data_IF_564770571048
#
_entry.id   IF_564770571048
#
_cell.length_a   1.000
_cell.length_b   1.000
_cell.length_c   1.000
_cell.angle_alpha   90.00
_cell.angle_beta   90.00
_cell.angle_gamma   90.00
#
_symmetry.space_group_name_H-M   'P 1'
#
loop_
_entity.id
_entity.type
_entity.pdbx_description
1 polymer ?
#
# COMPACT_ATOMS: atom_id res chain seq x y z
N UNK A 1 -71.85 0.26 9.98
CA UNK A 1 -70.17 -1.47 10.32
C UNK A 1 -69.54 -1.35 9.61
N UNK A 2 -68.27 -1.84 10.09
CA UNK A 2 -66.88 -1.80 9.04
C UNK A 2 -66.62 -1.94 7.93
N UNK A 3 -65.33 -1.29 7.64
CA UNK A 3 -64.79 -1.42 6.21
C UNK A 3 -64.40 0.13 5.58
N UNK A 4 -63.74 0.82 4.71
CA UNK A 4 -62.40 0.21 4.83
C UNK A 4 -61.27 1.04 4.51
N UNK A 5 -59.71 0.79 4.78
CA UNK A 5 -58.68 1.54 5.29
C UNK A 5 -58.28 2.71 3.74
N UNK A 6 -57.40 3.61 3.66
CA UNK A 6 -56.70 4.31 3.12
C UNK A 6 -55.43 4.25 2.73
N UNK A 7 -55.00 3.67 1.29
CA UNK A 7 -53.32 3.62 1.01
C UNK A 7 -53.20 5.08 1.01
N UNK A 8 -52.28 5.53 0.93
CA UNK A 8 -51.43 7.28 0.49
C UNK A 8 -50.07 7.14 0.52
N UNK A 9 -49.39 7.35 -1.05
CA UNK A 9 -47.67 7.13 -0.84
C UNK A 9 -47.52 8.22 -0.31
N UNK A 10 -46.06 8.28 0.48
CA UNK A 10 -45.55 9.20 1.03
C UNK A 10 -43.85 9.25 -0.05
N UNK A 11 -43.90 10.41 -1.29
CA UNK A 11 -42.86 10.49 -1.56
C UNK A 11 -41.51 10.57 -0.89
N UNK A 12 -40.14 10.57 -1.79
CA UNK A 12 -39.03 10.58 -0.76
C UNK A 12 -38.56 11.97 -1.55
N UNK A 13 -38.09 12.64 -0.23
CA UNK A 13 -37.02 14.21 -0.51
C UNK A 13 -35.54 13.98 0.05
N UNK A 14 -34.90 13.88 -1.21
CA UNK A 14 -33.17 13.99 -0.94
C UNK A 14 -33.17 15.10 -0.57
N UNK A 15 -31.89 15.26 0.42
CA UNK A 15 -31.97 16.76 0.82
C UNK A 15 -30.19 16.78 0.67
N UNK A 16 -30.24 18.09 -0.34
CA UNK A 16 -29.14 18.43 -0.77
C UNK A 16 -28.27 19.67 0.13
N UNK A 17 -27.07 19.50 -0.04
CA UNK A 17 -25.82 20.50 0.95
C UNK A 17 -25.78 21.63 0.41
N UNK A 18 -26.55 22.56 1.21
CA UNK A 18 -25.68 23.82 1.91
C UNK A 18 -26.21 25.04 2.87
N UNK A 19 -24.71 25.34 3.62
CA UNK A 19 -25.35 26.80 4.44
C UNK A 19 -25.14 26.43 5.72
N UNK A 20 -24.48 26.48 6.72
CA UNK A 20 -24.00 26.92 8.18
C UNK A 20 -23.21 27.98 8.72
N UNK A 21 -22.82 29.26 8.76
CA UNK A 21 -22.36 30.30 9.29
C UNK A 21 -22.77 31.26 9.70
N UNK A 22 -22.09 32.66 10.50
CA UNK A 22 -23.04 32.82 11.31
C UNK A 22 -24.13 33.22 12.44
N UNK A 23 -24.20 33.31 13.61
CA UNK A 23 -23.84 34.34 14.49
C UNK A 23 -24.18 34.50 15.92
N UNK A 24 -23.45 34.45 16.83
CA UNK A 24 -22.56 35.02 17.48
C UNK A 24 -22.06 35.90 18.76
N UNK A 25 -21.14 36.31 19.60
CA UNK A 25 -20.86 36.41 20.98
C UNK A 25 -20.21 35.61 21.53
N UNK A 26 -19.19 36.03 22.99
CA UNK A 26 -18.71 37.64 23.19
C UNK A 26 -17.37 37.63 23.79
N UNK A 27 -16.54 38.26 23.51
CA UNK A 27 -14.98 38.68 24.23
C UNK A 27 -14.49 38.29 25.49
N UNK A 28 -13.38 37.97 25.22
CA UNK A 28 -12.11 37.64 26.49
C UNK A 28 -11.19 37.29 25.45
N UNK A 29 -9.78 38.10 26.46
CA UNK A 29 -8.71 38.63 25.86
C UNK A 29 -7.62 37.71 25.59
N UNK A 30 -6.52 37.93 24.78
CA UNK A 30 -5.07 37.18 24.45
C UNK A 30 -4.40 35.64 25.11
N UNK A 31 -4.39 35.05 23.49
CA UNK A 31 -3.23 34.75 23.34
C UNK A 31 -2.96 34.59 21.46
N UNK A 32 -2.22 35.05 21.04
CA UNK A 32 -1.60 34.71 19.78
C UNK A 32 -0.42 33.66 19.45
N UNK A 33 -0.94 32.47 18.69
CA UNK A 33 0.27 31.64 18.19
C UNK A 33 -0.65 30.31 17.57
N UNK A 34 -0.43 29.69 16.42
CA UNK A 34 -1.25 28.38 16.27
C UNK A 34 -2.35 28.53 15.19
N UNK A 35 -1.89 29.94 14.05
CA UNK A 35 -2.81 29.89 12.67
C UNK A 35 -2.17 28.32 11.96
N UNK A 36 -2.21 26.90 12.65
CA UNK A 36 -2.28 26.05 11.34
C UNK A 36 -3.55 25.41 11.14
N UNK A 37 -3.62 25.72 9.66
CA UNK A 37 -4.85 25.30 8.68
C UNK A 37 -4.47 23.85 8.61
N UNK A 38 -5.34 23.28 9.81
CA UNK A 38 -5.80 21.80 9.02
C UNK A 38 -6.42 22.00 7.62
N UNK A 39 -6.23 22.04 7.13
CA UNK A 39 -6.39 21.17 5.57
C UNK A 39 -6.91 19.88 5.73
N UNK A 40 -7.67 19.53 5.66
CA UNK A 40 -9.01 18.17 5.84
C UNK A 40 -9.03 18.36 4.31
N UNK A 41 -8.03 17.60 3.11
CA UNK A 41 -8.12 17.52 2.19
C UNK A 41 -9.02 16.70 1.87
N UNK A 42 -10.82 17.19 1.87
CA UNK A 42 -11.68 16.27 1.12
C UNK A 42 -10.73 15.32 -0.37
N UNK A 43 -10.11 14.48 -0.33
CA UNK A 43 -9.76 13.41 -1.17
C UNK A 43 -10.59 13.50 -2.67
N UNK A 44 -10.54 13.94 -3.94
CA UNK A 44 -11.33 14.12 -4.57
C UNK A 44 -11.45 12.80 -5.69
N UNK A 45 -12.23 12.61 -6.36
CA UNK A 45 -12.14 11.85 -6.97
C UNK A 45 -11.16 11.64 -8.19
N UNK A 46 -10.32 10.07 -7.78
CA UNK A 46 -9.30 10.19 -8.16
C UNK A 46 -9.25 10.69 -9.89
N UNK A 47 -8.29 11.75 -10.00
CA UNK A 47 -7.88 12.51 -11.38
C UNK A 47 -6.85 12.16 -12.20
N UNK A 48 -6.21 13.24 -13.16
CA UNK A 48 -4.52 13.31 -13.18
C UNK A 48 -4.10 13.83 -12.26
N UNK A 49 -2.63 13.62 -12.21
CA UNK A 49 -1.73 13.95 -10.97
C UNK A 49 -1.65 15.44 -10.60
N UNK A 50 -1.16 15.67 -9.43
CA UNK A 50 -1.32 16.74 -8.73
C UNK A 50 -0.82 17.84 -9.57
N UNK A 51 -0.79 18.88 -9.29
CA UNK A 51 -0.27 20.53 -9.34
C UNK A 51 0.86 20.72 -9.07
N UNK A 52 0.62 20.27 -7.70
CA UNK A 52 1.50 20.29 -6.40
C UNK A 52 1.90 19.36 -5.57
N UNK A 53 3.08 18.54 -5.81
CA UNK A 53 3.58 17.39 -4.67
C UNK A 53 3.53 17.35 -3.16
N UNK A 54 2.98 16.54 -2.06
CA UNK A 54 3.00 16.55 -0.98
C UNK A 54 4.16 15.73 -0.97
N UNK A 55 5.17 16.19 0.07
CA UNK A 55 6.55 15.69 0.56
C UNK A 55 6.49 16.14 2.12
N UNK A 56 6.70 14.90 2.97
CA UNK A 56 6.50 13.35 2.67
C UNK A 56 5.08 13.26 2.55
N UNK A 57 5.09 12.19 1.10
CA UNK A 57 3.42 12.12 0.71
C UNK A 57 3.49 11.01 0.14
N UNK A 58 4.31 9.69 0.40
CA UNK A 58 3.88 8.50 -0.04
C UNK A 58 3.22 7.49 1.02
N UNK A 59 3.70 6.82 1.80
CA UNK A 59 2.92 5.60 2.63
C UNK A 59 2.75 6.62 3.84
N UNK A 60 3.58 7.38 4.26
CA UNK A 60 3.14 8.28 5.28
C UNK A 60 3.19 9.90 4.83
N UNK A 61 3.00 10.53 5.62
CA UNK A 61 2.44 11.88 5.86
C UNK A 61 3.11 12.68 6.91
N UNK A 62 3.02 13.80 6.99
CA UNK A 62 3.97 14.61 8.12
C UNK A 62 2.95 14.46 9.27
N UNK A 63 1.67 14.75 9.39
CA UNK A 63 1.07 14.48 10.39
C UNK A 63 0.59 12.79 10.57
N UNK A 64 0.74 12.08 9.74
CA UNK A 64 1.08 10.20 10.51
C UNK A 64 2.17 10.58 11.35
N UNK A 65 3.56 11.23 10.85
CA UNK A 65 5.13 10.70 11.17
C UNK A 65 4.51 11.94 12.89
N UNK A 66 3.86 13.28 12.82
CA UNK A 66 4.00 13.64 13.84
C UNK A 66 3.17 13.31 14.72
N UNK A 67 1.93 12.52 14.59
CA UNK A 67 1.11 12.08 15.33
C UNK A 67 1.75 10.11 16.15
N UNK A 68 2.52 9.77 15.53
CA UNK A 68 3.10 8.69 15.83
C UNK A 68 4.63 9.62 16.62
N UNK A 69 5.18 10.22 16.78
CA UNK A 69 6.14 10.84 17.72
C UNK A 69 5.44 11.45 18.73
N UNK A 70 4.56 12.02 18.85
CA UNK A 70 3.86 12.50 19.79
C UNK A 70 2.79 11.44 21.01
N UNK A 71 2.53 10.33 20.14
CA UNK A 71 1.90 8.86 20.62
C UNK A 71 3.11 8.20 20.86
N UNK A 72 4.30 7.55 21.00
CA UNK A 72 5.32 7.37 21.33
C UNK A 72 6.32 7.70 21.98
N UNK A 73 6.45 9.32 22.45
CA UNK A 73 7.12 10.06 23.73
C UNK A 73 5.90 9.63 24.66
N UNK A 74 4.88 10.10 24.26
CA UNK A 74 3.45 9.87 25.68
C UNK A 74 3.25 8.39 25.97
N UNK A 75 4.41 7.75 24.97
CA UNK A 75 3.96 5.68 26.14
C UNK A 75 2.30 5.52 25.91
N UNK A 76 1.56 5.84 24.45
CA UNK A 76 0.04 5.88 24.20
C UNK A 76 -0.05 4.06 23.18
N UNK A 77 -0.47 3.87 23.88
CA UNK A 77 -0.82 2.30 22.70
C UNK A 77 -1.82 2.79 21.77
N UNK A 78 -1.90 1.96 20.55
CA UNK A 78 -0.76 1.32 19.88
C UNK A 78 0.30 1.50 18.95
N UNK A 79 0.50 2.79 19.17
CA UNK A 79 1.76 3.81 18.97
C UNK A 79 3.11 3.30 19.49
N UNK A 80 2.89 3.20 20.64
CA UNK A 80 3.98 2.29 21.53
C UNK A 80 4.84 0.88 21.28
N UNK A 81 3.06 0.27 21.30
CA UNK A 81 3.74 -1.60 21.33
C UNK A 81 4.32 -2.01 19.85
N UNK A 82 3.49 -0.78 18.88
CA UNK A 82 4.46 -0.28 17.27
C UNK A 82 5.75 -0.16 17.10
N UNK A 83 6.04 0.70 17.97
CA UNK A 83 7.35 1.60 18.42
C UNK A 83 8.35 -0.05 18.76
N UNK A 84 7.58 -0.67 19.97
CA UNK A 84 8.46 -1.60 20.20
C UNK A 84 9.05 -2.85 19.55
N UNK A 85 7.87 -2.88 18.71
CA UNK A 85 8.38 -4.10 17.26
C UNK A 85 8.93 -3.98 16.50
N UNK A 86 9.24 -2.23 15.84
CA UNK A 86 10.36 -1.09 15.37
C UNK A 86 11.68 -1.87 16.08
N UNK A 87 11.95 -1.29 17.21
CA UNK A 87 13.07 -1.05 18.25
C UNK A 87 13.57 -2.56 18.36
N UNK A 88 13.13 -3.60 17.83
CA UNK A 88 13.08 -4.99 18.55
C UNK A 88 13.82 -5.77 17.28
N UNK A 89 13.07 -5.33 16.10
CA UNK A 89 13.77 -5.56 14.80
C UNK A 89 15.22 -5.77 14.62
N UNK A 90 16.04 -6.43 14.08
CA UNK A 90 17.56 -6.29 13.73
C UNK A 90 17.60 -5.38 12.46
N UNK A 91 16.67 -5.74 11.87
CA UNK A 91 16.81 -4.38 10.42
C UNK A 91 17.15 -2.80 11.02
N UNK A 92 16.35 -2.71 12.31
CA UNK A 92 16.11 -1.21 12.61
C UNK A 92 17.22 -0.60 13.42
N UNK A 93 18.97 -1.61 13.87
CA UNK A 93 19.86 -1.34 14.38
C UNK A 93 20.33 -0.34 13.40
N UNK A 94 21.21 0.82 14.35
CA UNK A 94 22.04 1.45 13.30
C UNK A 94 23.64 1.25 13.04
N UNK A 95 23.94 0.05 13.56
CA UNK A 95 24.62 -0.75 13.40
C UNK A 95 24.95 -1.90 11.69
N UNK A 96 23.47 -1.65 11.17
CA UNK A 96 24.20 -2.26 9.97
C UNK A 96 24.84 -1.49 8.40
N UNK A 97 25.22 -2.76 8.26
CA UNK A 97 25.68 -2.48 7.02
C UNK A 97 25.38 -2.83 5.68
N UNK A 98 25.41 -1.83 4.71
CA UNK A 98 24.43 -2.13 3.30
C UNK A 98 25.58 -3.32 2.67
N UNK A 99 25.28 -3.84 1.46
CA UNK A 99 25.51 -4.89 0.73
C UNK A 99 25.37 -4.62 -0.80
N UNK A 100 25.24 -3.30 -1.16
CA UNK A 100 25.47 -2.64 -2.28
C UNK A 100 26.21 -3.45 -3.56
N UNK A 101 25.40 -4.18 -4.75
CA UNK A 101 26.14 -4.53 -5.50
C UNK A 101 25.42 -4.04 -7.00
N UNK A 102 26.47 -4.09 -8.27
CA UNK A 102 26.13 -3.20 -9.39
C UNK A 102 24.83 -4.16 -10.18
N UNK A 103 24.72 -5.29 -9.83
CA UNK A 103 23.68 -6.27 -10.55
C UNK A 103 22.78 -7.32 -9.71
N UNK A 104 21.49 -6.78 -9.58
CA UNK A 104 20.75 -8.04 -8.57
C UNK A 104 20.12 -8.77 -9.62
N UNK A 105 20.33 -10.18 -9.42
CA UNK A 105 19.52 -11.51 -9.94
C UNK A 105 18.56 -11.80 -9.24
N UNK A 106 17.00 -12.20 -9.88
CA UNK A 106 16.35 -12.41 -9.15
C UNK A 106 15.29 -14.14 -10.38
N UNK A 107 15.23 -15.18 -9.68
CA UNK A 107 15.40 -16.39 -10.46
C UNK A 107 16.22 -16.41 -11.51
N UNK A 108 16.73 -18.10 -11.76
CA UNK A 108 17.91 -18.47 -12.38
C UNK A 108 19.01 -18.85 -11.86
N UNK A 109 20.27 -18.85 -11.94
CA UNK A 109 21.17 -19.23 -11.75
C UNK A 109 22.09 -17.92 -10.80
N UNK A 110 22.55 -18.03 -10.04
CA UNK A 110 23.40 -16.76 -9.01
C UNK A 110 22.13 -15.68 -8.45
N UNK A 111 21.25 -16.20 -8.48
CA UNK A 111 20.00 -15.34 -7.93
C UNK A 111 20.40 -14.73 -6.61
N UNK A 112 20.71 -13.06 -6.38
CA UNK A 112 21.15 -12.57 -5.09
C UNK A 112 20.21 -11.53 -4.82
N UNK A 113 19.20 -11.42 -5.56
CA UNK A 113 18.26 -10.37 -4.36
C UNK A 113 17.96 -10.30 -2.99
N UNK A 114 18.21 -11.24 -2.46
CA UNK A 114 17.75 -10.71 -0.79
C UNK A 114 19.19 -10.04 -0.57
N UNK A 115 20.04 -9.85 -1.11
CA UNK A 115 21.24 -8.22 -0.57
C UNK A 115 19.95 -7.05 -0.65
N UNK A 116 19.35 -7.09 -1.88
CA UNK A 116 18.53 -5.38 -1.89
C UNK A 116 17.39 -6.00 -0.97
N UNK A 117 16.68 -6.57 -0.98
CA UNK A 117 15.41 -6.67 0.20
C UNK A 117 15.58 -6.73 1.26
N UNK A 118 16.76 -7.00 1.99
CA UNK A 118 17.38 -6.65 3.09
C UNK A 118 17.64 -5.47 3.59
N UNK A 119 18.51 -4.62 2.57
CA UNK A 119 19.16 -3.78 2.84
C UNK A 119 17.64 -2.46 2.44
N UNK A 120 16.51 -2.69 2.02
CA UNK A 120 15.37 -1.60 1.82
C UNK A 120 14.83 -1.81 2.89
N UNK A 121 14.52 -3.31 3.78
CA UNK A 121 13.71 -2.84 5.15
C UNK A 121 14.60 -1.84 5.88
N UNK A 122 16.15 -2.44 5.79
CA UNK A 122 17.10 -1.82 6.91
C UNK A 122 17.17 -0.14 6.98
N UNK A 123 16.92 -0.24 5.85
CA UNK A 123 17.17 1.53 5.25
C UNK A 123 15.64 1.90 5.87
N UNK A 124 14.42 1.63 5.45
CA UNK A 124 13.05 1.99 6.14
C UNK A 124 12.87 1.92 7.26
N UNK A 125 13.29 0.68 7.84
CA UNK A 125 13.19 0.72 9.16
C UNK A 125 14.13 1.81 9.86
N UNK A 126 15.24 1.84 10.16
CA UNK A 126 16.53 3.45 10.27
C UNK A 126 15.82 4.57 10.29
N UNK A 127 15.20 4.59 8.99
CA UNK A 127 14.54 6.35 8.90
C UNK A 127 13.40 6.31 9.59
N UNK A 128 12.60 5.13 9.63
CA UNK A 128 11.13 5.48 10.63
C UNK A 128 11.87 5.51 12.22
N UNK A 129 13.41 4.81 12.64
CA UNK A 129 13.70 5.15 14.15
C UNK A 129 14.09 6.48 13.89
N UNK A 130 14.74 7.22 12.73
CA UNK A 130 14.82 8.34 12.59
C UNK A 130 13.63 9.72 12.91
N UNK A 131 12.70 9.40 11.80
CA UNK A 131 11.97 10.00 11.62
C UNK A 131 10.84 10.29 13.00
N UNK A 132 10.67 8.60 13.49
CA UNK A 132 9.96 8.83 15.03
C UNK A 132 10.63 8.99 16.10
N UNK A 133 11.68 8.46 16.36
CA UNK A 133 12.55 8.41 17.49
C UNK A 133 13.56 9.46 17.88
N UNK A 134 13.22 10.45 16.45
CA UNK A 134 14.87 11.51 16.10
C UNK A 134 16.23 11.12 16.25
N UNK A 135 16.59 9.60 16.39
CA UNK A 135 17.83 8.95 16.67
C UNK A 135 18.44 8.71 15.47
N UNK A 136 19.98 10.18 15.22
CA UNK A 136 20.36 10.66 13.75
C UNK A 136 21.64 9.19 13.64
N UNK A 137 21.72 8.39 14.75
CA UNK A 137 22.58 7.42 14.24
C UNK A 137 21.93 6.43 12.82
N UNK A 138 20.56 6.59 13.60
CA UNK A 138 19.91 5.25 12.69
C UNK A 138 19.29 6.45 11.35
N UNK A 139 19.46 8.18 11.22
CA UNK A 139 19.67 8.79 9.61
C UNK A 139 20.41 8.69 9.26
N UNK A 140 21.80 8.61 9.84
CA UNK A 140 23.11 8.13 8.87
C UNK A 140 23.28 6.92 8.61
N UNK A 141 22.69 5.75 9.04
CA UNK A 141 22.58 4.36 8.73
C UNK A 141 21.63 4.31 7.63
N UNK A 142 20.40 4.87 7.70
CA UNK A 142 19.50 5.00 6.19
C UNK A 142 19.72 5.63 5.39
N UNK A 143 20.72 6.84 5.12
CA UNK A 143 21.34 7.47 4.30
C UNK A 143 22.10 6.75 3.57
N UNK A 144 23.07 5.82 4.72
CA UNK A 144 24.20 5.09 4.12
C UNK A 144 23.79 3.80 2.74
N UNK A 145 22.95 3.38 3.75
CA UNK A 145 22.35 2.15 2.88
C UNK A 145 21.73 2.71 1.43
N UNK A 146 20.92 4.01 1.67
CA UNK A 146 20.07 4.28 -0.20
C UNK A 146 21.21 5.02 -1.01
N UNK A 147 22.37 5.26 -0.39
CA UNK A 147 23.37 6.57 -1.52
C UNK A 147 24.17 5.56 -1.72
N UNK A 148 24.62 4.33 -1.00
CA UNK A 148 25.32 3.32 -1.85
C UNK A 148 24.70 2.38 -2.71
N UNK A 149 23.39 1.72 -2.38
CA UNK A 149 22.73 1.34 -3.51
C UNK A 149 22.20 2.02 -5.08
N UNK A 150 21.84 3.31 -4.16
CA UNK A 150 21.77 4.29 -6.11
C UNK A 150 22.91 5.02 -6.52
N UNK A 151 24.35 4.54 -6.13
CA UNK A 151 25.49 4.99 -6.73
C UNK A 151 26.23 3.58 -7.18
N UNK A 152 25.68 2.80 -7.19
CA UNK A 152 26.48 1.08 -7.40
C UNK A 152 25.30 0.50 -7.96
N UNK A 153 23.74 0.46 -7.88
CA UNK A 153 23.18 -0.37 -8.64
C UNK A 153 23.03 -0.20 -10.05
N UNK A 154 23.24 -0.76 -11.13
CA UNK A 154 22.83 -0.51 -12.86
C UNK A 154 22.14 -1.42 -13.33
N UNK A 155 21.73 -2.81 -13.21
CA UNK A 155 21.16 -3.56 -13.33
C UNK A 155 20.00 -4.53 -12.54
N UNK A 156 18.98 -4.62 -12.57
CA UNK A 156 18.20 -5.49 -12.46
C UNK A 156 18.16 -6.92 -13.40
N UNK A 157 18.35 -8.23 -12.82
CA UNK A 157 18.09 -9.36 -14.34
C UNK A 157 17.85 -10.45 -13.66
N UNK A 158 17.58 -11.58 -14.69
CA UNK A 158 17.21 -12.64 -14.05
C UNK A 158 15.74 -13.42 -15.26
N UNK A 159 15.35 -14.17 -14.98
CA UNK A 159 14.27 -15.05 -15.47
C UNK A 159 13.04 -13.86 -15.36
N UNK A 160 11.53 -13.96 -15.72
CA UNK A 160 10.69 -13.36 -15.44
C UNK A 160 10.50 -12.87 -13.96
N UNK A 161 11.19 -13.02 -13.19
CA UNK A 161 10.82 -12.56 -11.58
C UNK A 161 11.67 -11.19 -11.51
N UNK A 162 12.24 -10.82 -12.16
CA UNK A 162 13.09 -9.69 -12.68
C UNK A 162 12.25 -8.49 -12.42
N UNK A 163 11.35 -8.65 -12.56
CA UNK A 163 9.63 -7.70 -12.95
C UNK A 163 8.85 -7.37 -11.63
N UNK A 164 9.44 -9.21 -10.97
CA UNK A 164 8.92 -8.77 -9.34
C UNK A 164 10.19 -7.99 -8.90
N UNK A 165 11.28 -8.42 -9.06
CA UNK A 165 12.50 -7.81 -8.20
C UNK A 165 12.43 -5.92 -8.29
N UNK A 166 12.12 -5.58 -9.83
CA UNK A 166 11.73 -4.15 -10.24
C UNK A 166 10.48 -3.65 -9.44
N UNK A 167 9.19 -4.27 -9.26
CA UNK A 167 8.02 -3.76 -9.09
C UNK A 167 8.18 -3.23 -7.27
N UNK A 168 9.05 -4.94 -6.73
CA UNK A 168 8.08 -4.82 -5.19
C UNK A 168 9.16 -3.65 -4.79
N UNK A 169 10.56 -4.22 -5.06
CA UNK A 169 11.95 -3.64 -4.28
C UNK A 169 12.00 -1.69 -4.85
N UNK A 170 11.83 -1.67 -5.92
CA UNK A 170 11.35 -0.15 -6.81
C UNK A 170 10.41 0.52 -5.98
N UNK A 171 9.14 0.34 -5.69
CA UNK A 171 8.28 1.31 -4.62
C UNK A 171 8.58 1.05 -3.38
N UNK A 172 9.59 0.19 -2.62
CA UNK A 172 9.53 0.17 -1.32
C UNK A 172 11.05 1.08 -1.22
N UNK A 173 11.98 1.13 -2.06
CA UNK A 173 13.03 2.08 -2.54
C UNK A 173 13.06 3.05 -2.21
N UNK A 174 11.91 3.64 -3.01
CA UNK A 174 11.46 5.26 -2.84
C UNK A 174 10.94 5.57 -2.20
N UNK A 175 10.15 4.73 -1.14
CA UNK A 175 9.35 5.09 0.06
C UNK A 175 10.10 5.47 1.33
N UNK A 176 11.42 4.43 1.28
CA UNK A 176 12.51 4.87 1.82
C UNK A 176 13.56 5.89 1.55
N UNK A 177 13.57 6.70 0.07
CA UNK A 177 13.84 7.78 -0.07
C UNK A 177 13.34 8.68 0.58
N UNK A 178 11.88 8.62 0.45
CA UNK A 178 11.08 10.11 0.83
C UNK A 178 10.87 10.21 2.49
N UNK A 179 11.34 9.24 3.13
CA UNK A 179 11.75 9.63 4.31
C UNK A 179 12.85 9.64 4.80
N UNK A 180 13.63 9.88 3.66
CA UNK A 180 14.95 10.16 3.64
C UNK A 180 14.83 11.77 2.99
N UNK A 181 14.02 12.57 2.38
CA UNK A 181 14.44 13.12 1.47
C UNK A 181 15.20 14.70 2.00
N UNK A 182 14.62 15.09 3.58
CA UNK A 182 15.10 16.20 3.95
C UNK A 182 16.15 16.44 4.62
N UNK A 183 16.87 14.79 4.85
CA UNK A 183 18.33 14.47 5.27
C UNK A 183 19.41 15.16 4.66
N UNK A 184 20.47 15.97 5.10
CA UNK A 184 21.05 16.17 4.39
C UNK A 184 22.44 15.48 4.31
N UNK A 185 22.39 14.30 4.87
CA UNK A 185 23.54 13.22 4.34
C UNK A 185 22.59 12.36 3.15
N UNK A 186 21.21 12.47 2.64
CA UNK A 186 20.83 11.73 1.80
C UNK A 186 21.19 12.17 0.33
N UNK A 187 21.60 11.81 -1.06
CA UNK A 187 21.55 12.07 -1.95
C UNK A 187 20.24 10.98 -3.31
N UNK A 188 19.23 12.72 -2.75
CA UNK A 188 17.84 12.47 -3.55
C UNK A 188 18.43 12.68 -5.22
N UNK A 189 19.30 13.06 -5.54
CA UNK A 189 19.19 12.95 -7.04
C UNK A 189 20.10 11.72 -7.51
N UNK A 190 21.20 11.16 -6.89
CA UNK A 190 21.07 9.79 -7.44
C UNK A 190 20.08 8.63 -7.26
N UNK A 191 19.47 8.68 -6.18
CA UNK A 191 18.26 7.93 -5.91
C UNK A 191 17.19 7.96 -6.98
N UNK A 192 16.52 9.29 -7.30
CA UNK A 192 15.75 9.36 -8.03
C UNK A 192 16.28 8.98 -9.72
N UNK A 193 17.50 9.24 -9.75
CA UNK A 193 18.18 8.57 -11.25
C UNK A 193 18.29 7.30 -11.40
N UNK A 194 19.08 6.37 -10.03
CA UNK A 194 18.97 5.22 -9.82
C UNK A 194 17.17 3.91 -10.35
N UNK A 195 16.57 4.96 -9.62
CA UNK A 195 15.05 4.50 -9.88
C UNK A 195 14.27 4.60 -11.26
N UNK A 196 14.84 5.51 -11.74
CA UNK A 196 14.02 6.24 -13.37
C UNK A 196 15.12 5.20 -14.27
N UNK A 197 16.34 4.87 -14.14
CA UNK A 197 17.17 4.29 -15.43
C UNK A 197 17.03 2.76 -14.94
N UNK A 198 17.39 2.16 -13.73
CA UNK A 198 17.20 0.73 -13.55
C UNK A 198 15.60 0.22 -13.32
N UNK A 199 14.83 0.38 -12.32
CA UNK A 199 13.48 -0.35 -11.85
C UNK A 199 12.33 0.54 -13.32
N UNK A 200 12.41 1.73 -13.72
CA UNK A 200 11.36 2.33 -14.17
C UNK A 200 11.33 1.44 -15.41
N UNK A 201 12.30 1.22 -16.47
CA UNK A 201 12.18 0.57 -17.86
C UNK A 201 11.73 -0.84 -18.01
N UNK A 202 11.66 -1.76 -16.67
CA UNK A 202 11.65 -2.93 -16.38
C UNK A 202 10.17 -2.91 -15.74
N UNK A 203 9.38 -2.31 -15.02
CA UNK A 203 8.27 -1.66 -15.03
C UNK A 203 7.21 -1.63 -15.53
N UNK A 204 7.95 -0.89 -16.17
CA UNK A 204 7.03 0.11 -17.46
C UNK A 204 7.10 -1.15 -18.46
N UNK A 205 8.11 -1.57 -18.90
CA UNK A 205 7.64 -3.06 -19.67
C UNK A 205 6.60 -3.61 -19.58
N UNK A 206 6.88 -4.43 -18.32
CA UNK A 206 6.02 -5.23 -17.76
C UNK A 206 4.60 -4.56 -18.08
N UNK A 207 4.15 -3.30 -17.40
CA UNK A 207 2.76 -2.80 -17.58
C UNK A 207 2.16 -2.92 -19.30
N UNK A 208 3.12 -2.61 -20.31
CA UNK A 208 3.02 -2.31 -21.79
C UNK A 208 3.02 -3.65 -22.16
N UNK A 209 3.94 -4.89 -22.01
CA UNK A 209 4.06 -5.92 -22.86
C UNK A 209 3.97 -7.49 -22.45
N UNK A 210 3.94 -7.31 -20.47
CA UNK A 210 3.65 -8.28 -19.88
C UNK A 210 4.69 -9.55 -20.62
N UNK A 211 6.21 -9.22 -20.62
CA UNK A 211 6.96 -10.11 -21.02
C UNK A 211 6.45 -11.05 -21.92
N UNK A 212 6.16 -10.45 -23.05
CA UNK A 212 5.21 -11.43 -24.11
C UNK A 212 4.75 -12.01 -23.85
N UNK A 213 4.22 -12.85 -23.18
CA UNK A 213 2.64 -13.32 -23.01
C UNK A 213 1.96 -12.78 -22.74
N UNK A 214 0.45 -13.44 -22.73
CA UNK A 214 -0.61 -12.65 -22.91
C UNK A 214 -0.85 -12.09 -21.89
N UNK A 215 -1.79 -11.28 -22.05
CA UNK A 215 -2.01 -10.46 -20.69
C UNK A 215 -2.98 -10.88 -19.64
N UNK A 216 -3.54 -12.04 -19.82
CA UNK A 216 -4.15 -12.39 -18.53
C UNK A 216 -3.01 -13.47 -17.80
N UNK A 217 -2.06 -13.96 -18.04
CA UNK A 217 -0.67 -15.03 -17.90
C UNK A 217 -0.09 -15.02 -16.46
N UNK A 218 -0.14 -13.29 -16.38
CA UNK A 218 0.58 -13.01 -14.79
C UNK A 218 -0.71 -12.74 -13.60
N UNK A 219 -0.75 -13.18 -12.88
CA UNK A 219 -1.06 -13.11 -11.81
C UNK A 219 -0.82 -11.22 -10.86
N UNK A 220 -2.22 -10.95 -9.86
CA UNK A 220 -2.59 -9.44 -9.92
C UNK A 220 -1.25 -8.87 -9.28
N UNK A 221 -0.92 -9.63 -8.59
CA UNK A 221 0.56 -9.31 -7.34
C UNK A 221 1.59 -8.61 -8.32
N UNK A 222 1.81 -8.79 -9.82
CA UNK A 222 2.92 -9.13 -10.74
C UNK A 222 2.57 -7.52 -11.34
N UNK A 223 0.85 -7.13 -11.88
CA UNK A 223 0.50 -5.99 -12.51
C UNK A 223 0.87 -4.87 -10.87
N UNK A 224 0.47 -5.27 -9.94
CA UNK A 224 0.28 -4.34 -8.82
C UNK A 224 1.52 -4.19 -8.26
N UNK A 225 2.78 -4.91 -8.40
CA UNK A 225 4.05 -4.51 -7.85
C UNK A 225 4.82 -3.45 -8.67
N UNK A 226 4.68 -3.48 -9.85
CA UNK A 226 5.25 -3.03 -11.09
C UNK A 226 4.58 -1.34 -11.48
N UNK A 227 3.42 -1.73 -11.38
CA UNK A 227 2.21 -0.07 -10.73
C UNK A 227 2.41 0.71 -10.01
N UNK A 228 3.08 -0.27 -8.37
CA UNK A 228 3.06 1.00 -7.72
C UNK A 228 4.61 1.01 -7.36
N UNK A 229 5.65 0.77 -8.51
CA UNK A 229 6.74 0.89 -8.55
C UNK A 229 7.02 2.54 -8.95
N UNK A 230 6.04 2.10 -10.58
CA UNK A 230 5.89 3.46 -11.31
C UNK A 230 5.27 4.93 -10.80
N UNK A 231 4.25 4.34 -9.54
CA UNK A 231 3.56 5.64 -8.52
C UNK A 231 4.69 6.27 -7.93
N UNK A 232 4.87 5.15 -7.21
CA UNK A 232 6.31 5.85 -6.29
C UNK A 232 7.66 6.66 -6.88
N UNK A 233 8.00 5.94 -8.27
CA UNK A 233 8.54 6.82 -8.82
C UNK A 233 8.22 8.08 -9.04
N UNK A 234 7.05 8.44 -9.41
CA UNK A 234 5.98 9.56 -10.31
C UNK A 234 6.36 10.69 -9.31
N UNK A 235 6.19 9.98 -7.74
CA UNK A 235 5.98 10.77 -6.75
C UNK A 235 7.47 11.20 -5.99
N UNK A 236 8.31 10.54 -6.53
CA UNK A 236 9.49 10.69 -6.13
C UNK A 236 10.47 11.74 -7.05
N UNK A 237 10.17 11.71 -8.43
CA UNK A 237 10.56 12.44 -9.07
C UNK A 237 9.82 13.60 -9.91
N UNK A 238 8.95 13.41 -9.26
CA UNK A 238 8.00 14.93 -9.33
C UNK A 238 7.29 14.74 -10.04
N UNK A 239 7.22 13.29 -11.71
CA UNK A 239 7.14 13.37 -12.54
C UNK A 239 5.65 12.70 -13.22
N UNK A 240 4.67 14.03 -13.43
CA UNK A 240 3.37 13.45 -13.83
C UNK A 240 3.13 12.04 -14.39
N UNK A 241 3.93 12.08 -15.69
CA UNK A 241 3.27 11.08 -16.82
C UNK A 241 3.58 9.62 -16.07
N UNK A 242 4.53 9.24 -15.32
CA UNK A 242 4.35 8.31 -14.52
C UNK A 242 3.29 8.26 -13.68
N UNK A 243 3.34 9.26 -12.86
CA UNK A 243 1.99 9.10 -12.02
C UNK A 243 1.03 8.84 -12.66
N UNK A 244 0.22 9.72 -13.73
CA UNK A 244 -0.72 9.03 -14.43
C UNK A 244 -1.37 7.86 -14.95
N UNK A 245 0.28 7.30 -15.63
CA UNK A 245 0.35 6.09 -16.06
C UNK A 245 0.07 4.89 -14.92
N UNK A 246 0.49 5.26 -13.84
CA UNK A 246 0.13 3.87 -12.88
C UNK A 246 -1.40 4.35 -12.08
N UNK A 247 -1.96 5.65 -12.22
CA UNK A 247 -3.77 5.92 -11.90
C UNK A 247 -4.49 5.44 -13.31
N UNK A 248 -4.17 5.66 -14.18
CA UNK A 248 -4.87 5.46 -15.44
C UNK A 248 -4.82 3.25 -15.78
N UNK A 249 -3.77 2.90 -15.14
CA UNK A 249 -3.19 1.56 -15.11
C UNK A 249 -4.27 0.66 -14.03
N UNK A 250 -4.24 1.33 -12.79
CA UNK A 250 -5.13 1.02 -11.56
C UNK A 250 -6.71 0.69 -12.33
N UNK A 251 -6.75 2.27 -12.60
CA UNK A 251 -8.30 2.28 -13.34
C UNK A 251 -8.86 1.18 -14.65
N UNK A 252 -8.03 1.52 -15.46
CA UNK A 252 -8.29 0.57 -16.38
C UNK A 252 -7.21 0.27 -17.76
N UNK A 253 -6.04 -0.52 -16.75
CA UNK A 253 -5.26 -0.98 -17.68
C UNK A 253 -5.63 -2.61 -17.85
N UNK A 254 -4.83 -3.42 -18.68
CA UNK A 254 -5.21 -4.64 -19.17
C UNK A 254 -4.95 -5.96 -18.51
N UNK A 255 -4.13 -5.90 -17.33
CA UNK A 255 -3.51 -6.70 -16.84
C UNK A 255 -4.45 -7.10 -15.31
N UNK A 256 -3.98 -8.10 -14.53
CA UNK A 256 -4.76 -8.30 -13.85
C UNK A 256 -4.71 -7.72 -12.41
N UNK A 257 -3.65 -6.53 -12.64
CA UNK A 257 -3.58 -5.77 -11.36
C UNK A 257 -4.28 -4.48 -11.26
N UNK A 258 -5.21 -4.37 -12.54
CA UNK A 258 -6.29 -3.17 -12.62
C UNK A 258 -7.64 -3.47 -11.42
N UNK A 259 -7.94 -3.02 -11.53
CA UNK A 259 -9.24 -2.75 -10.00
C UNK A 259 -10.29 -3.52 -10.19
N UNK A 260 -10.49 -3.52 -11.87
CA UNK A 260 -11.75 -4.64 -11.98
C UNK A 260 -11.41 -5.94 -12.54
N UNK A 261 -10.08 -6.24 -12.68
CA UNK A 261 -9.33 -7.04 -13.41
C UNK A 261 -8.99 -7.97 -11.36
N UNK A 262 -8.64 -7.66 -11.04
CA UNK A 262 -7.82 -7.49 -9.46
C UNK A 262 -9.21 -8.35 -8.15
N UNK A 263 -10.79 -7.72 -8.66
CA UNK A 263 -11.87 -8.01 -7.98
C UNK A 263 -12.83 -8.69 -9.05
N UNK A 264 -12.76 -9.14 -9.79
CA UNK A 264 -13.41 -9.60 -10.66
C UNK A 264 -15.21 -9.38 -10.77
N UNK A 265 -15.43 -10.39 -9.51
CA UNK A 265 -16.75 -10.81 -8.63
C UNK A 265 -17.04 -10.17 -7.42
N UNK A 266 -18.48 -9.51 -7.70
CA UNK A 266 -18.95 -9.14 -6.43
C UNK A 266 -19.56 -9.68 -5.73
N UNK A 267 -20.06 -10.19 -4.26
CA UNK A 267 -20.93 -10.35 -3.71
C UNK A 267 -21.39 -9.65 -2.75
N UNK A 268 -22.52 -10.04 -1.68
CA UNK A 268 -22.85 -9.82 -0.33
C UNK A 268 -23.50 -11.27 0.20
N UNK A 269 -22.89 -10.81 1.67
CA UNK A 269 -22.70 -12.36 2.52
C UNK A 269 -24.52 -12.11 3.66
N UNK A 270 -24.17 -13.11 4.05
CA UNK A 270 -25.63 -13.29 5.04
C UNK A 270 -25.64 -12.49 6.25
N UNK A 271 -24.16 -11.84 5.96
CA UNK A 271 -24.81 -10.62 7.20
C UNK A 271 -24.80 -8.85 6.55
N UNK A 272 -25.32 -8.84 5.16
CA UNK A 272 -25.24 -7.56 4.29
C UNK A 272 -23.64 -7.24 3.74
N UNK A 273 -22.88 -7.59 4.33
CA UNK A 273 -21.06 -7.78 4.09
C UNK A 273 -21.15 -7.49 2.79
N UNK A 274 -20.20 -6.48 2.15
CA UNK A 274 -20.24 -6.38 0.41
C UNK A 274 -18.62 -6.88 0.31
N UNK A 275 -18.63 -7.99 0.00
CA UNK A 275 -17.74 -8.56 -0.64
C UNK A 275 -17.25 -8.64 -1.80
N UNK A 276 -15.77 -9.13 -2.66
CA UNK A 276 -15.61 -9.30 -3.95
C UNK A 276 -14.38 -10.04 -3.96
N UNK A 277 -14.12 -11.50 -4.94
CA UNK A 277 -13.34 -12.28 -5.57
C UNK A 277 -11.85 -11.65 -5.41
N UNK A 278 -10.67 -11.76 -5.02
CA UNK A 278 -9.83 -11.52 -5.06
C UNK A 278 -9.32 -12.30 -6.10
N UNK A 279 -8.87 -12.04 -7.41
CA UNK A 279 -8.04 -12.45 -8.77
C UNK A 279 -7.32 -14.09 -8.06
N UNK A 280 -6.00 -13.93 -7.29
CA UNK A 280 -5.42 -14.83 -6.72
C UNK A 280 -5.86 -15.57 -5.34
N UNK A 281 -7.54 -15.40 -5.34
CA UNK A 281 -7.90 -16.81 -4.45
C UNK A 281 -7.78 -18.08 -4.69
N UNK A 282 -8.02 -18.68 -5.72
CA UNK A 282 -8.15 -19.40 -6.52
C UNK A 282 -6.77 -20.40 -6.30
N UNK A 283 -5.72 -19.57 -6.28
CA UNK A 283 -4.13 -19.91 -6.34
C UNK A 283 -3.65 -20.37 -4.42
N UNK A 284 -3.83 -19.45 -4.09
CA UNK A 284 -3.63 -19.18 -2.78
C UNK A 284 -3.46 -18.06 -1.42
N UNK A 285 -3.98 -18.36 -0.51
CA UNK A 285 -4.01 -17.03 0.47
C UNK A 285 -2.93 -16.52 0.53
N UNK A 286 -1.24 -16.50 0.11
CA UNK A 286 -0.37 -15.96 0.64
C UNK A 286 -0.35 -14.93 -0.53
N UNK A 287 -0.38 -14.81 -1.39
CA UNK A 287 -0.32 -14.13 -2.88
C UNK A 287 -1.71 -13.30 -2.49
N UNK A 288 -2.91 -14.12 -2.34
CA UNK A 288 -4.38 -12.93 -1.80
C UNK A 288 -4.13 -12.06 -0.50
N UNK A 289 -3.20 -12.30 0.36
CA UNK A 289 -2.64 -11.33 1.55
C UNK A 289 -1.98 -10.20 0.97
N UNK A 290 -0.81 -11.14 0.04
CA UNK A 290 0.04 -10.18 -0.45
C UNK A 290 -0.38 -9.14 -1.59
N UNK A 291 -1.16 -9.35 -1.91
CA UNK A 291 -2.11 -8.24 -2.94
C UNK A 291 -2.92 -6.86 -2.27
N UNK A 292 -3.50 -7.10 -0.93
CA UNK A 292 -3.80 -6.21 -0.43
C UNK A 292 -3.02 -5.56 -0.26
N UNK A 293 -1.74 -5.60 0.58
CA UNK A 293 -0.51 -5.03 0.98
C UNK A 293 -0.26 -4.06 -0.49
N UNK A 294 -0.21 -4.65 -1.80
CA UNK A 294 0.10 -3.91 -2.81
C UNK A 294 -0.44 -3.21 -3.09
N UNK A 295 -1.94 -3.73 -3.56
CA UNK A 295 -2.96 -2.80 -3.61
C UNK A 295 -3.37 -1.62 -2.75
N UNK A 296 -2.94 -1.89 -1.47
CA UNK A 296 -3.02 -0.96 -0.36
C UNK A 296 -2.12 0.21 -0.74
N UNK A 297 -0.85 -0.32 -0.52
CA UNK A 297 0.00 1.12 -1.28
C UNK A 297 0.08 2.02 -2.50
N UNK A 298 -0.74 1.37 -3.00
CA UNK A 298 -1.33 2.20 -4.07
C UNK A 298 -1.68 2.68 -3.80
N UNK A 299 -3.14 2.78 -3.26
CA UNK A 299 -4.20 3.43 -3.10
C UNK A 299 -3.56 4.51 -1.44
N UNK A 300 -3.24 4.01 -0.64
CA UNK A 300 -2.87 5.25 0.08
C UNK A 300 -1.28 6.68 -0.37
N UNK A 301 -0.28 5.51 -1.45
CA UNK A 301 0.59 6.72 -1.76
C UNK A 301 -0.51 7.98 -3.13
N UNK A 302 -1.53 7.10 -3.70
CA UNK A 302 -2.39 8.20 -4.13
C UNK A 302 -2.82 9.05 -2.95
N UNK A 303 -3.21 8.53 -2.13
CA UNK A 303 -4.70 9.55 -1.23
C UNK A 303 -3.36 10.41 -0.81
N UNK A 304 -2.26 10.32 0.04
CA UNK A 304 -1.31 11.38 0.70
C UNK A 304 -1.01 12.55 -0.47
N UNK A 305 -1.23 12.41 -2.01
CA UNK A 305 -1.33 13.46 -3.23
C UNK A 305 -2.65 13.91 -3.57
N UNK A 306 -3.92 13.22 -3.12
CA UNK A 306 -4.63 14.21 -2.72
C UNK A 306 -5.88 12.87 -3.59
N UNK A 307 -5.42 11.95 -3.89
CA UNK A 307 -6.76 11.09 -5.10
C UNK A 307 -7.15 10.17 -4.40
N UNK A 308 -8.23 9.30 -4.73
CA UNK A 308 -9.17 8.99 -3.79
C UNK A 308 -9.28 7.22 -4.52
N UNK A 309 -8.30 6.83 -4.64
CA UNK A 309 -8.25 5.44 -5.45
C UNK A 309 -8.76 4.32 -4.23
N UNK A 310 -8.94 4.72 -3.11
CA UNK A 310 -9.56 3.80 -2.06
C UNK A 310 -11.56 3.50 -2.24
N UNK A 311 -11.95 4.52 -2.44
CA UNK A 311 -12.99 4.72 -3.10
C UNK A 311 -13.79 4.23 -4.62
N UNK A 312 -12.63 4.64 -4.98
CA UNK A 312 -12.78 3.93 -6.88
C UNK A 312 -13.75 2.99 -6.75
N UNK A 313 -14.59 2.42 -8.08
CA UNK A 313 -15.61 1.61 -8.23
C UNK A 313 -16.77 1.03 -7.40
N UNK A 314 -16.75 1.98 -6.74
CA UNK A 314 -17.94 1.75 -5.46
C UNK A 314 -16.95 1.22 -4.18
N UNK A 315 -15.83 1.21 -4.19
CA UNK A 315 -14.95 0.97 -2.84
C UNK A 315 -14.53 -0.45 -3.57
N UNK A 316 -14.18 -0.78 -5.00
CA UNK A 316 -13.98 -2.07 -4.92
C UNK A 316 -13.07 -2.77 -4.54
N UNK A 317 -11.82 -2.39 -4.19
CA UNK A 317 -10.91 -2.60 -3.25
C UNK A 317 -11.43 -2.96 -1.53
N UNK A 318 -11.84 -2.42 -1.32
CA UNK A 318 -12.20 -2.60 0.05
C UNK A 318 -13.03 -3.79 0.15
N UNK A 319 -14.18 -4.75 -1.23
CA UNK A 319 -14.77 -5.14 -0.86
C UNK A 319 -13.95 -6.47 -1.15
N UNK A 320 -12.74 -6.54 -1.82
CA UNK A 320 -11.92 -7.66 -1.68
C UNK A 320 -11.13 -7.47 -1.03
N UNK A 321 -10.44 -6.69 0.22
CA UNK A 321 -10.20 -6.81 1.06
C UNK A 321 -10.72 -7.33 2.79
N UNK A 322 -12.25 -7.08 2.27
CA UNK A 322 -13.25 -8.04 3.44
C UNK A 322 -13.22 -9.56 2.78
N UNK A 323 -13.25 -9.57 1.83
CA UNK A 323 -13.25 -10.94 1.27
C UNK A 323 -12.23 -11.62 1.59
N UNK A 324 -10.88 -11.35 1.25
CA UNK A 324 -9.81 -12.18 1.68
C UNK A 324 -9.53 -11.58 2.96
N UNK A 325 -9.85 -11.06 3.66
CA UNK A 325 -9.87 -11.21 5.26
C UNK A 325 -10.93 -11.78 6.19
N UNK A 326 -12.20 -12.09 5.32
CA UNK A 326 -12.92 -12.90 6.03
C UNK A 326 -12.38 -14.49 5.92
N UNK A 327 -12.04 -15.00 4.86
CA UNK A 327 -11.45 -16.45 4.73
C UNK A 327 -10.48 -16.62 5.22
N UNK A 328 -9.55 -15.46 5.33
CA UNK A 328 -7.98 -15.88 6.30
C UNK A 328 -8.47 -15.85 7.78
N UNK A 329 -9.86 -15.45 8.25
CA UNK A 329 -10.36 -15.29 9.79
C UNK A 329 -10.90 -16.97 9.57
N UNK A 330 -10.78 -17.97 8.66
CA UNK A 330 -11.10 -19.77 8.71
C UNK A 330 -12.94 -19.16 8.53
N UNK A 331 -13.13 -18.42 7.71
CA UNK A 331 -15.19 -17.99 7.39
C UNK A 331 -15.13 -18.58 5.81
N UNK A 332 -15.95 -18.97 5.57
CA UNK A 332 -16.12 -19.50 4.19
C UNK A 332 -16.88 -17.85 3.59
N UNK A 333 -16.70 -18.25 2.28
CA UNK A 333 -16.62 -16.97 0.80
C UNK A 333 -17.30 -17.89 -0.17
N UNK A 334 -18.34 -17.10 -0.94
CA UNK A 334 -18.13 -17.73 -2.39
C UNK A 334 -17.41 -17.44 -3.15
N UNK A 335 -17.08 -17.84 -3.96
CA UNK A 335 -16.12 -18.12 -5.70
C UNK A 335 -17.12 -18.74 -6.48
N UNK A 336 -16.76 -17.64 -7.68
CA UNK A 336 -17.16 -17.99 -9.28
C UNK A 336 -15.79 -18.55 -9.96
N UNK A 337 -16.03 -19.58 -10.56
CA UNK A 337 -15.03 -19.94 -11.57
C UNK A 337 -13.84 -19.15 -12.25
N UNK A 338 -12.69 -18.69 -11.78
CA UNK A 338 -12.11 -17.69 -12.59
C UNK A 338 -11.38 -18.54 -13.66
N UNK A 339 -11.29 -17.96 -15.12
CA UNK A 339 -10.76 -18.24 -16.14
C UNK A 339 -9.70 -17.27 -16.67
N UNK A 340 -8.45 -17.79 -17.14
CA UNK A 340 -7.62 -17.27 -17.82
C UNK A 340 -6.79 -17.63 -18.81
N UNK A 341 -6.17 -16.74 -19.54
CA UNK A 341 -5.45 -17.35 -20.67
C UNK A 341 -3.32 -17.93 -20.07
N UNK A 342 -3.04 -18.85 -19.92
CA UNK A 342 -1.55 -18.76 -19.61
C UNK A 342 -1.02 -18.65 -20.69
N UNK A 343 0.76 -18.89 -20.82
CA UNK A 343 1.44 -18.19 -21.51
C UNK A 343 1.20 -17.51 -22.68
N UNK A 344 2.47 -17.45 -24.08
CA UNK A 344 2.19 -17.00 -25.27
C UNK A 344 1.30 -16.95 -25.78
N UNK A 345 0.38 -18.29 -25.94
CA UNK A 345 -0.67 -18.20 -26.89
C UNK A 345 -2.09 -18.57 -26.40
N UNK A 346 -2.62 -18.04 -24.74
CA UNK A 346 -3.79 -17.75 -24.13
C UNK A 346 -4.39 -19.11 -23.84
N UNK A 347 -3.46 -19.87 -23.74
CA UNK A 347 -3.96 -21.33 -23.05
C UNK A 347 -4.93 -21.22 -22.20
N UNK A 348 -6.53 -21.75 -22.72
CA UNK A 348 -7.41 -21.59 -21.30
C UNK A 348 -6.81 -22.32 -20.02
N UNK A 349 -7.08 -21.94 -19.18
CA UNK A 349 -7.10 -22.17 -17.58
C UNK A 349 -7.81 -21.73 -16.34
N UNK A 350 -8.71 -22.54 -15.61
CA UNK A 350 -9.42 -22.54 -14.86
C UNK A 350 -9.19 -22.61 -13.09
N UNK A 351 -9.57 -22.15 -12.16
CA UNK A 351 -9.80 -22.49 -11.07
C UNK A 351 -11.44 -22.65 -10.31
N UNK A 352 -11.98 -23.50 -9.58
CA UNK A 352 -13.33 -23.72 -9.57
C UNK A 352 -13.44 -23.55 -8.23
N UNK A 353 -12.37 -23.38 -7.35
CA UNK A 353 -13.20 -23.08 -5.86
C UNK A 353 -11.65 -22.16 -4.86
N UNK A 354 -11.86 -21.47 -4.21
CA UNK A 354 -10.95 -20.88 -3.59
C UNK A 354 -10.09 -21.70 -2.52
N UNK A 355 -9.08 -21.88 -3.03
CA UNK A 355 -7.55 -22.18 -2.02
C UNK A 355 -7.40 -22.10 -1.18
N UNK A 356 -7.60 -23.16 -0.43
CA UNK A 356 -6.78 -23.20 1.10
C UNK A 356 -5.69 -23.61 1.83
N UNK A 357 -4.50 -23.26 0.46
CA UNK A 357 -3.20 -22.85 0.40
C UNK A 357 -3.02 -21.87 1.44
N UNK A 358 -1.95 -22.04 2.51
CA UNK A 358 -1.83 -20.90 2.99
C UNK A 358 -2.81 -20.00 3.74
N UNK A 359 -3.66 -20.61 4.17
CA UNK A 359 -5.27 -19.85 4.72
C UNK A 359 -4.47 -19.30 6.14
N UNK A 360 -5.16 -18.03 6.35
CA UNK A 360 -4.09 -17.99 7.64
C UNK A 360 -3.22 -17.11 7.53
N UNK A 361 -2.94 -17.12 6.46
CA UNK A 361 -1.25 -16.43 6.41
C UNK A 361 -1.20 -15.02 7.15
N UNK A 362 -0.29 -14.45 8.01
CA UNK A 362 -0.27 -13.24 8.66
C UNK A 362 0.60 -12.34 7.77
N UNK A 363 0.41 -11.29 7.41
CA UNK A 363 1.68 -10.09 6.60
C UNK A 363 1.36 -8.64 7.33
N UNK A 364 2.31 -7.71 7.12
CA UNK A 364 2.22 -6.79 7.67
C UNK A 364 0.80 -5.48 6.65
N UNK A 365 -0.08 -5.74 6.36
CA UNK A 365 -0.93 -5.14 5.64
C UNK A 365 -2.27 -4.34 6.05
N UNK A 366 -2.81 -4.93 7.16
CA UNK A 366 -4.28 -4.96 7.87
C UNK A 366 -4.09 -3.76 8.40
N UNK A 367 -3.44 -3.34 9.03
CA UNK A 367 -3.39 -1.70 9.83
C UNK A 367 -3.34 -0.64 8.86
N UNK A 368 -3.17 -0.48 7.77
CA UNK A 368 -2.81 0.59 6.65
C UNK A 368 -4.44 0.19 6.36
N UNK A 369 -5.13 -1.15 6.01
CA UNK A 369 -6.26 -0.77 5.44
C UNK A 369 -7.44 -0.96 6.83
N UNK A 370 -7.23 -1.28 7.48
CA UNK A 370 -8.34 -1.00 8.77
C UNK A 370 -8.27 0.77 9.13
N UNK A 371 -6.97 1.36 9.48
CA UNK A 371 -7.20 2.85 10.01
C UNK A 371 -7.25 3.28 8.82
N UNK A 372 -7.30 3.14 7.54
CA UNK A 372 -8.21 3.79 6.15
C UNK A 372 -9.37 3.58 6.31
N UNK A 373 -10.25 2.40 5.84
CA UNK A 373 -11.48 2.58 6.06
C UNK A 373 -12.43 2.71 7.33
N UNK A 374 -12.02 2.19 8.50
CA UNK A 374 -12.63 2.64 9.56
C UNK A 374 -12.42 3.80 10.32
N UNK A 375 -11.02 4.04 10.43
CA UNK A 375 -10.49 5.30 10.96
C UNK A 375 -10.55 6.74 10.35
N UNK A 376 -10.37 6.86 8.76
CA UNK A 376 -10.16 7.85 7.99
C UNK A 376 -11.57 8.25 7.53
N UNK A 377 -12.60 6.94 7.17
CA UNK A 377 -13.91 7.25 6.50
C UNK A 377 -14.73 6.68 7.48
N UNK A 378 -14.98 6.16 8.43
CA UNK A 378 -16.14 5.50 9.34
C UNK A 378 -16.81 4.61 8.85
N UNK A 379 -16.18 3.79 8.41
CA UNK A 379 -16.73 2.80 7.88
C UNK A 379 -17.09 1.56 8.30
N UNK A 380 -17.92 0.46 8.04
CA UNK A 380 -17.17 -0.77 8.99
C UNK A 380 -17.36 -1.62 8.06
N UNK A 381 -15.80 -2.02 8.27
CA UNK A 381 -14.38 -2.95 8.16
C UNK A 381 -14.41 -4.38 8.70
N UNK A 382 -15.33 -4.90 9.51
CA UNK A 382 -15.28 -5.80 10.31
C UNK A 382 -14.57 -6.86 9.76
N UNK A 383 -14.70 -7.58 8.82
CA UNK A 383 -13.15 -8.00 8.45
C UNK A 383 -11.98 -7.90 8.88
N UNK A 384 -11.39 -6.85 8.04
CA UNK A 384 -10.47 -6.18 7.83
C UNK A 384 -10.01 -5.50 9.63
N UNK A 385 -11.08 -5.49 10.49
CA UNK A 385 -10.48 -4.79 11.62
C UNK A 385 -10.70 -6.26 12.55
N UNK A 386 -11.12 -7.59 12.17
CA UNK A 386 -11.05 -8.74 13.15
C UNK A 386 -9.70 -9.59 12.41
N UNK A 387 -9.14 -9.06 11.10
CA UNK A 387 -7.93 -9.46 10.85
C UNK A 387 -6.59 -9.15 11.54
N UNK A 388 -7.16 -7.43 11.23
CA UNK A 388 -5.64 -6.52 12.31
C UNK A 388 -5.90 -7.09 13.75
N UNK A 389 -6.98 -7.06 14.34
CA UNK A 389 -7.01 -7.01 16.13
C UNK A 389 -6.55 -8.68 16.58
N UNK A 390 -7.65 -9.54 15.98
CA UNK A 390 -7.49 -10.61 16.14
C UNK A 390 -5.85 -11.89 16.00
N UNK A 391 -5.21 -11.24 14.86
CA UNK A 391 -4.27 -12.24 13.90
C UNK A 391 -3.11 -11.33 14.28
N UNK A 392 -2.72 -9.77 13.81
CA UNK A 392 -2.02 -9.85 13.32
C UNK A 392 -1.42 -8.33 13.93
N UNK A 393 -1.99 -7.74 14.96
CA UNK A 393 -1.79 -6.58 15.89
C UNK A 393 -0.90 -6.83 16.63
N UNK A 394 0.15 -6.00 17.17
CA UNK A 394 1.01 -5.31 16.78
C UNK A 394 1.64 -5.42 15.53
N UNK A 395 1.62 -4.74 13.97
CA UNK A 395 2.27 -5.05 13.13
C UNK A 395 3.49 -5.28 13.37
N UNK A 396 5.13 -5.53 12.65
CA UNK A 396 6.49 -5.49 12.56
C UNK A 396 6.41 -4.97 10.74
N UNK A 397 7.20 -5.63 10.68
CA UNK A 397 7.72 -5.39 9.01
C UNK A 397 8.65 -6.34 8.22
N UNK A 398 9.36 -6.22 7.87
CA UNK A 398 10.89 -6.89 6.83
C UNK A 398 11.55 -7.84 8.26
N UNK A 399 11.46 -9.25 8.25
CA UNK A 399 12.26 -10.12 9.30
C UNK A 399 11.58 -10.46 9.97
N UNK A 400 10.21 -9.99 10.24
CA UNK A 400 9.25 -10.55 11.49
C UNK A 400 8.23 -11.41 10.82
N UNK A 401 8.41 -11.49 9.33
CA UNK A 401 6.94 -12.24 8.48
C UNK A 401 8.15 -13.34 7.93
N UNK A 402 9.34 -14.05 8.03
CA UNK A 402 10.01 -14.95 7.46
C UNK A 402 11.39 -14.22 6.92
N UNK A 403 12.37 -15.28 6.56
CA UNK A 403 13.57 -15.00 5.74
C UNK A 403 13.51 -14.80 4.49
N UNK A 404 12.46 -15.17 3.75
CA UNK A 404 12.56 -15.31 2.46
C UNK A 404 11.81 -13.82 1.74
N UNK A 405 11.76 -13.70 0.76
CA UNK A 405 10.71 -12.75 0.11
C UNK A 405 9.42 -12.17 0.47
N UNK A 406 8.99 -13.80 1.00
CA UNK A 406 7.37 -13.27 1.38
C UNK A 406 6.93 -12.55 2.24
N UNK A 407 8.76 -12.34 3.63
CA UNK A 407 8.55 -11.86 4.56
C UNK A 407 9.10 -10.31 4.18
N UNK A 408 9.19 -9.83 3.16
CA UNK A 408 9.70 -8.49 3.12
C UNK A 408 8.80 -8.07 1.33
N UNK A 409 7.76 -8.78 1.04
CA UNK A 409 7.06 -8.24 -0.25
C UNK A 409 6.56 -6.86 0.67
N UNK A 410 6.19 -6.70 1.23
CA UNK A 410 5.69 -5.36 2.31
C UNK A 410 6.56 -4.59 3.39
N UNK A 411 6.61 -3.37 3.24
CA UNK A 411 7.14 -2.73 4.34
C UNK A 411 6.61 -2.92 5.78
N UNK A 412 5.52 -3.06 5.94
CA UNK A 412 5.00 -2.92 7.43
C UNK A 412 4.95 -1.86 8.35
N UNK A 413 5.24 -2.05 9.72
CA UNK A 413 5.20 -1.29 10.86
C UNK A 413 3.55 -0.17 10.41
N UNK A 414 2.45 -1.23 10.44
CA UNK A 414 1.39 0.05 10.08
C UNK A 414 0.51 0.27 11.76
N UNK A 415 0.96 0.16 12.61
CA UNK A 415 0.21 -0.17 13.68
C UNK A 415 1.13 1.13 14.32
N UNK A 416 2.52 1.37 13.88
CA UNK A 416 3.09 2.81 14.54
C UNK A 416 2.78 3.96 13.76
N UNK A 417 2.25 3.46 12.25
CA UNK A 417 2.17 4.67 11.17
C UNK A 417 0.91 5.06 11.05
N UNK A 418 -0.24 4.13 10.89
CA UNK A 418 -1.06 4.55 10.42
C UNK A 418 -2.66 4.54 11.56
N UNK A 419 -2.11 4.31 13.15
CA UNK A 419 -2.96 4.07 14.10
C UNK A 419 -3.81 5.36 14.26
N UNK A 420 -4.86 5.78 14.45
CA UNK A 420 -5.46 7.35 14.37
C UNK A 420 -6.56 7.48 15.86
#
# INVERSE_FOLDING_TARGET
>A
MSRTSPHQHLPHTELSRRGLLRTAGGLGAALALGGGALATSMATTADAAPSTWTHPGMLHNAGDINRAKVRVAAGTDPWLSGWNKLVANSHSQSTWTNRATATIIRGGTGENYSLLFNDIAAAYQNALRWQVGGTEANAVCAANILNAWSRTLTSVTGNADRFLAAGIYGWQFANACELMRGYSGFDLAAAQSMLAKVFYPLNNSFLTNHNDACITNYWANWDLCNMASVLAIGILNEDSAKYDQAVTYFKSGAGNGSIAHAVPYLYTDSAGYALGQWQESGRDQGHSVMGMGQMGAICEMAWNQGDDLYSYDSRRFMKGAQYVAKYNLGQDVPFTTYNWGTGQNCAASSQTVVSSASRGQIRPVWAMLHFHYNRRLGLDDKYISQMYYDLVAPEGGGGDYGTTSGGFDQLGFGTLMYAK
#
